data_IF_728208968721
#
_entry.id   IF_728208968721
#
_cell.length_a   1.000
_cell.length_b   1.000
_cell.length_c   1.000
_cell.angle_alpha   90.00
_cell.angle_beta   90.00
_cell.angle_gamma   90.00
#
_symmetry.space_group_name_H-M   'P 1'
#
loop_
_entity.id
_entity.type
_entity.pdbx_description
1 polymer ?
#
# COMPACT_ATOMS: atom_id res chain seq x y z
N UNK A 1 1.25 -22.04 -1.84
CA UNK A 1 1.91 -21.05 -2.54
C UNK A 1 2.22 -19.94 -1.34
N UNK A 2 3.32 -19.37 -0.69
CA UNK A 2 3.43 -18.86 0.72
C UNK A 2 2.37 -17.39 0.04
N UNK A 3 1.76 -17.02 1.16
CA UNK A 3 1.12 -15.73 1.78
C UNK A 3 2.96 -14.99 1.99
N UNK A 4 3.37 -14.26 1.07
CA UNK A 4 4.64 -13.54 0.68
C UNK A 4 4.26 -12.12 2.00
N UNK A 5 4.46 -12.46 3.52
CA UNK A 5 4.10 -11.61 4.38
C UNK A 5 6.19 -10.67 4.26
N UNK A 6 6.31 -9.38 4.52
CA UNK A 6 7.74 -8.63 4.29
C UNK A 6 7.37 -7.67 5.38
N UNK A 7 7.92 -8.09 6.46
CA UNK A 7 8.16 -7.06 7.73
C UNK A 7 9.08 -5.84 7.25
N UNK A 8 8.76 -4.89 7.10
CA UNK A 8 10.03 -3.75 7.02
C UNK A 8 9.94 -2.88 8.56
N UNK A 9 10.89 -2.66 9.03
CA UNK A 9 11.20 -1.20 10.06
C UNK A 9 11.85 -0.14 9.51
N UNK A 10 11.57 0.92 9.83
CA UNK A 10 12.90 1.91 10.13
C UNK A 10 13.74 2.47 10.67
N UNK A 11 14.67 3.34 10.56
CA UNK A 11 15.73 3.41 11.29
C UNK A 11 14.98 3.90 12.71
N UNK A 12 13.57 4.27 12.45
CA UNK A 12 13.34 5.00 13.75
C UNK A 12 12.44 4.19 15.10
N UNK A 13 12.49 2.97 14.51
CA UNK A 13 11.50 1.78 15.27
C UNK A 13 9.85 2.04 14.65
N UNK A 14 9.62 2.45 13.33
CA UNK A 14 8.85 2.83 12.36
C UNK A 14 8.24 0.57 11.92
N UNK A 15 7.45 -0.11 12.08
CA UNK A 15 7.31 -1.11 11.83
C UNK A 15 5.71 -1.01 10.21
N UNK A 16 6.29 -1.51 9.28
CA UNK A 16 4.98 -1.78 7.85
C UNK A 16 4.99 -2.56 7.96
N UNK A 17 4.26 -3.44 7.72
CA UNK A 17 3.62 -5.03 7.02
C UNK A 17 3.25 -4.95 5.98
N UNK A 18 3.90 -5.61 4.65
CA UNK A 18 3.01 -5.99 3.36
C UNK A 18 2.54 -7.56 3.63
N UNK A 19 1.37 -7.80 2.87
CA UNK A 19 1.26 -9.42 2.82
C UNK A 19 0.44 -9.22 1.79
N UNK A 20 0.65 -10.33 0.82
CA UNK A 20 -0.18 -10.83 -0.57
C UNK A 20 -1.35 -12.38 0.11
N UNK A 21 -2.32 -11.99 -0.13
CA UNK A 21 -3.72 -12.77 -0.32
C UNK A 21 -3.97 -13.30 -1.58
N UNK A 22 -4.14 -14.74 -2.22
CA UNK A 22 -4.68 -15.26 -3.22
C UNK A 22 -6.19 -14.69 -3.48
N UNK A 23 -6.27 -14.41 -4.28
CA UNK A 23 -8.77 -13.81 -4.73
C UNK A 23 -9.09 -14.40 -5.86
N UNK A 24 -9.91 -14.88 -5.61
CA UNK A 24 -10.75 -15.26 -7.43
C UNK A 24 -10.77 -13.94 -8.14
N UNK A 25 -10.10 -14.10 -9.16
CA UNK A 25 -9.69 -12.97 -9.69
C UNK A 25 -8.20 -12.27 -9.64
N UNK A 26 -7.62 -12.42 -9.11
CA UNK A 26 -6.33 -12.01 -8.54
C UNK A 26 -5.58 -12.12 -6.92
N UNK A 27 -4.12 -11.21 -6.89
CA UNK A 27 -4.32 -10.66 -5.45
C UNK A 27 -4.59 -9.51 -5.01
N UNK A 28 -4.78 -9.59 -3.71
CA UNK A 28 -4.51 -8.76 -2.48
C UNK A 28 -3.53 -8.35 -1.94
N UNK A 29 -2.87 -7.01 -1.59
CA UNK A 29 -2.01 -6.51 -0.95
C UNK A 29 -2.37 -6.39 0.23
N UNK A 30 -2.21 -6.39 1.20
CA UNK A 30 -2.50 -6.23 2.38
C UNK A 30 -1.48 -5.20 2.97
N UNK A 31 -1.56 -4.41 3.15
CA UNK A 31 -0.59 -3.40 3.99
C UNK A 31 -1.13 -2.57 6.18
N UNK A 32 -0.53 -3.43 6.69
CA UNK A 32 -0.79 -2.88 7.82
C UNK A 32 0.40 -2.42 8.80
N UNK A 33 0.60 -1.66 9.53
CA UNK A 33 1.66 -0.83 10.87
C UNK A 33 0.83 -1.85 12.41
N UNK A 34 1.66 -3.10 12.38
CA UNK A 34 1.92 -3.70 13.87
C UNK A 34 2.65 -2.69 14.84
N UNK A 35 3.34 -2.30 14.78
CA UNK A 35 3.61 -0.84 15.48
C UNK A 35 2.57 0.19 16.23
N UNK A 36 1.91 0.12 15.30
CA UNK A 36 1.05 1.85 15.36
C UNK A 36 -0.21 1.38 16.74
N UNK A 37 -0.57 2.52 17.66
CA UNK A 37 -1.25 2.14 18.84
C UNK A 37 -2.94 1.67 18.42
N UNK A 38 -3.27 1.94 17.68
CA UNK A 38 -4.61 1.88 16.87
C UNK A 38 -4.21 0.83 15.66
N UNK A 39 -4.68 -0.51 15.65
CA UNK A 39 -4.44 -1.37 14.47
C UNK A 39 -5.06 -0.78 12.89
N UNK A 40 -4.16 -0.27 12.58
CA UNK A 40 -4.37 0.16 11.49
C UNK A 40 -3.98 -0.23 9.92
N UNK A 41 -4.88 -1.06 9.04
CA UNK A 41 -4.50 -1.56 8.20
C UNK A 41 -5.49 -1.44 6.75
N UNK A 42 -4.82 -2.09 5.35
CA UNK A 42 -5.23 -1.15 4.20
C UNK A 42 -5.70 -2.62 3.29
N UNK A 43 -6.51 -2.90 2.59
CA UNK A 43 -6.30 -3.94 1.93
C UNK A 43 -6.39 -3.44 0.23
N UNK A 44 -5.89 -3.78 -0.62
CA UNK A 44 -5.55 -2.89 -1.81
C UNK A 44 -5.61 -3.85 -3.23
N UNK A 45 -6.80 -3.99 -3.98
CA UNK A 45 -5.94 -4.97 -5.18
C UNK A 45 -5.00 -4.07 -5.87
N UNK A 46 -4.58 -5.24 -7.16
CA UNK A 46 -3.05 -4.95 -7.93
C UNK A 46 -3.31 -3.58 -8.34
N UNK A 47 -4.37 -2.48 -8.96
CA UNK A 47 -4.47 -1.57 -9.14
C UNK A 47 -4.24 -0.18 -8.18
N UNK A 48 -4.80 -0.62 -6.55
CA UNK A 48 -5.12 0.41 -5.77
C UNK A 48 -3.39 -0.14 -5.45
N UNK A 49 -2.46 -1.01 -5.61
CA UNK A 49 -1.10 -0.84 -4.91
C UNK A 49 0.04 -0.27 -6.11
N UNK A 50 -0.47 -0.52 -7.58
CA UNK A 50 0.22 0.56 -8.16
C UNK A 50 -0.25 2.29 -8.15
N UNK A 51 -1.40 2.32 -7.55
CA UNK A 51 -1.39 3.79 -7.42
C UNK A 51 -0.56 4.19 -6.04
N UNK A 52 -0.65 3.20 -5.10
CA UNK A 52 -0.16 3.55 -3.71
C UNK A 52 1.43 3.95 -4.53
N UNK A 53 2.11 2.41 -4.91
CA UNK A 53 3.36 3.07 -5.47
C UNK A 53 3.73 4.55 -6.37
N UNK A 54 2.82 4.76 -7.21
CA UNK A 54 2.76 5.99 -7.98
C UNK A 54 2.70 6.90 -7.13
N UNK A 55 1.67 7.12 -6.17
CA UNK A 55 1.54 8.35 -4.87
C UNK A 55 2.55 8.70 -4.16
N UNK A 56 3.53 7.66 -3.81
CA UNK A 56 4.42 7.32 -2.69
C UNK A 56 5.71 7.99 -3.51
N UNK A 57 5.61 8.13 -4.84
CA UNK A 57 6.93 8.68 -5.73
C UNK A 57 6.32 10.46 -5.57
N UNK A 58 5.08 10.64 -6.09
CA UNK A 58 4.82 11.31 -6.12
C UNK A 58 4.60 13.17 -5.05
N UNK A 59 4.58 11.97 -3.87
CA UNK A 59 4.44 12.51 -2.88
C UNK A 59 5.72 12.69 -1.84
N UNK A 60 6.91 12.13 -2.61
CA UNK A 60 8.23 12.56 -2.50
C UNK A 60 8.84 13.55 -3.65
N UNK A 61 8.11 13.74 -4.49
CA UNK A 61 8.81 14.86 -5.35
C UNK A 61 7.85 16.22 -4.79
N UNK A 62 6.93 15.71 -4.05
CA UNK A 62 5.72 17.40 -3.53
C UNK A 62 6.23 17.69 -2.58
N UNK A 63 6.98 17.29 -1.47
CA UNK A 63 7.65 17.72 -0.29
C UNK A 63 8.35 18.62 -0.43
N UNK A 64 8.58 19.48 0.16
CA UNK A 64 7.28 20.11 1.45
C UNK A 64 6.19 20.47 1.19
N UNK A 65 5.71 20.85 -0.41
CA UNK A 65 4.71 21.53 -0.96
C UNK A 65 3.31 20.15 -1.03
N UNK A 66 1.90 21.02 -0.80
CA UNK A 66 0.80 20.00 -1.08
C UNK A 66 1.20 19.01 -2.54
N UNK A 67 -0.28 18.13 -2.59
CA UNK A 67 -0.06 17.48 -3.87
C UNK A 67 -1.81 17.15 -3.82
N UNK A 68 -2.32 17.01 -4.72
CA UNK A 68 -3.61 16.88 -4.93
C UNK A 68 -4.19 15.25 -4.13
N UNK A 69 -5.02 14.99 -3.91
CA UNK A 69 -5.89 13.90 -3.35
C UNK A 69 -5.57 12.85 -4.41
N UNK A 70 -5.78 11.37 -4.63
CA UNK A 70 -6.26 10.69 -5.30
C UNK A 70 -7.25 9.66 -5.02
N UNK A 71 -8.02 9.22 -5.55
CA UNK A 71 -9.25 8.29 -5.31
C UNK A 71 -9.46 7.49 -6.26
N UNK A 72 -9.87 6.24 -5.67
CA UNK A 72 -10.21 4.59 -6.42
C UNK A 72 -11.26 4.08 -6.23
N UNK A 73 -12.07 3.94 -7.19
CA UNK A 73 -13.23 3.23 -6.74
C UNK A 73 -12.86 1.49 -6.92
N UNK A 74 -14.04 0.87 -7.06
CA UNK A 74 -13.74 -0.53 -7.02
C UNK A 74 -14.23 -1.15 -5.99
N UNK A 75 -13.69 -3.14 -5.78
CA UNK A 75 -13.88 -3.10 -4.53
C UNK A 75 -13.65 -2.92 -3.39
N UNK A 76 -12.28 -2.45 -3.27
CA UNK A 76 -11.74 -1.60 -2.29
C UNK A 76 -12.00 -0.24 -2.49
N UNK A 77 -12.98 0.75 -2.40
CA UNK A 77 -12.47 1.71 -3.07
C UNK A 77 -11.52 3.13 -1.59
N UNK A 78 -10.56 3.72 -2.16
CA UNK A 78 -9.16 3.93 -1.62
C UNK A 78 -9.61 5.88 -1.85
N UNK A 79 -8.95 6.37 -1.32
CA UNK A 79 -7.99 7.99 -1.10
C UNK A 79 -6.77 7.99 -0.52
N UNK A 80 -5.89 8.67 -1.28
CA UNK A 80 -4.73 8.90 -0.88
C UNK A 80 -4.66 10.14 -0.74
N UNK A 81 -4.13 10.31 0.32
CA UNK A 81 -4.00 11.85 0.91
C UNK A 81 -2.50 12.50 1.22
N UNK A 82 -2.23 13.15 1.12
CA UNK A 82 -0.26 13.69 1.53
C UNK A 82 -0.60 14.91 2.61
N UNK A 83 -0.18 14.47 4.27
CA UNK A 83 -0.15 15.32 4.63
C UNK A 83 1.22 16.10 4.73
N UNK A 84 1.60 17.00 4.59
CA UNK A 84 2.56 18.34 4.16
C UNK A 84 3.15 17.86 5.68
N UNK A 85 4.77 18.78 5.18
CA UNK A 85 5.46 18.96 6.66
C UNK A 85 5.42 19.70 8.30
N UNK A 86 5.61 19.48 9.09
CA UNK A 86 6.77 19.23 9.26
C UNK A 86 6.66 17.36 9.59
N UNK A 87 5.67 16.81 9.90
CA UNK A 87 5.58 14.99 9.95
C UNK A 87 4.91 14.48 8.56
N UNK A 88 5.87 14.73 7.32
CA UNK A 88 4.98 14.35 5.96
C UNK A 88 4.84 12.75 6.52
N UNK A 89 3.31 12.47 5.93
CA UNK A 89 2.97 11.16 5.83
C UNK A 89 1.76 11.05 4.38
N UNK A 90 1.55 10.02 4.03
CA UNK A 90 0.80 9.27 3.21
C UNK A 90 -0.39 8.65 4.23
N UNK A 91 -1.96 9.52 3.42
CA UNK A 91 -2.85 8.40 4.32
C UNK A 91 -3.52 7.97 3.28
N UNK A 92 -4.13 6.77 3.85
CA UNK A 92 -4.43 5.83 2.87
C UNK A 92 -5.67 6.00 3.60
N UNK A 93 -7.07 6.26 3.30
CA UNK A 93 -8.23 6.06 3.84
C UNK A 93 -9.22 5.09 2.36
N UNK A 94 -9.77 4.03 3.59
CA UNK A 94 -10.34 3.32 3.10
C UNK A 94 -11.93 3.81 3.68
N UNK A 95 -13.12 3.88 2.19
CA UNK A 95 -14.36 4.64 2.57
C UNK A 95 -15.18 3.95 3.99
N UNK A 96 -14.67 2.59 4.40
CA UNK A 96 -15.35 1.74 5.02
C UNK A 96 -14.78 1.07 6.16
N UNK A 97 -13.53 1.88 6.19
CA UNK A 97 -12.75 1.44 7.77
C UNK A 97 -12.94 2.57 8.40
N UNK A 98 -12.69 2.31 9.87
CA UNK A 98 -12.64 3.42 11.29
C UNK A 98 -11.83 4.42 11.33
N UNK A 99 -10.23 4.06 10.95
CA UNK A 99 -9.21 4.62 11.13
C UNK A 99 -8.24 4.53 9.94
N UNK A 100 -7.95 5.46 9.31
CA UNK A 100 -6.93 5.53 8.07
C UNK A 100 -5.68 4.85 8.49
N UNK A 101 -4.86 4.28 7.38
CA UNK A 101 -2.97 4.17 7.72
C UNK A 101 -2.31 5.48 7.22
N UNK A 102 -1.42 5.98 8.49
CA UNK A 102 -1.06 6.73 8.03
C UNK A 102 0.58 6.07 7.90
N UNK A 103 1.33 6.44 7.07
CA UNK A 103 2.41 5.94 6.40
C UNK A 103 3.45 7.21 6.09
N UNK A 104 4.33 7.59 7.30
CA UNK A 104 5.39 8.34 7.32
C UNK A 104 6.44 8.47 6.08
N UNK A 105 7.06 9.23 5.98
CA UNK A 105 7.91 9.63 5.36
C UNK A 105 9.08 8.82 5.48
N UNK A 106 9.50 8.35 6.46
CA UNK A 106 10.62 7.26 6.50
C UNK A 106 10.32 6.06 6.13
N UNK A 107 9.04 5.49 6.37
CA UNK A 107 8.66 4.47 5.41
C UNK A 107 8.79 4.37 4.01
N UNK A 108 8.30 5.62 3.10
CA UNK A 108 8.21 5.56 1.80
C UNK A 108 9.55 4.75 0.94
N UNK A 109 10.09 5.29 1.23
CA UNK A 109 11.41 4.49 0.01
C UNK A 109 11.23 3.02 0.25
N UNK A 110 11.19 2.69 1.39
CA UNK A 110 11.19 0.60 1.98
C UNK A 110 9.62 0.52 1.29
N UNK A 111 8.97 1.07 1.89
CA UNK A 111 7.76 0.47 0.89
C UNK A 111 7.83 0.54 -0.43
N UNK A 112 7.86 1.28 -1.27
CA UNK A 112 8.11 1.84 -2.14
C UNK A 112 8.76 0.12 -2.78
N UNK A 113 10.08 0.27 -2.53
CA UNK A 113 10.77 -1.35 -3.13
C UNK A 113 10.08 -2.62 -2.58
N UNK A 114 9.34 -2.76 -1.95
CA UNK A 114 8.62 -3.83 -1.43
C UNK A 114 7.34 -3.84 -2.70
N UNK A 115 6.36 -2.34 -2.59
CA UNK A 115 5.68 -2.45 -2.93
C UNK A 115 5.84 -3.13 -5.01
N UNK A 116 7.10 -2.56 -5.36
CA UNK A 116 7.38 -2.92 -6.86
C UNK A 116 7.55 -4.67 -6.74
N UNK A 117 7.96 -5.29 -5.93
CA UNK A 117 8.33 -6.52 -5.81
C UNK A 117 6.85 -7.26 -5.45
N UNK A 118 5.99 -7.02 -4.54
CA UNK A 118 4.65 -7.25 -4.62
C UNK A 118 3.73 -7.41 -5.72
N UNK A 119 3.89 -6.06 -6.35
CA UNK A 119 2.81 -5.78 -7.45
C UNK A 119 3.22 -6.87 -8.82
N UNK A 120 4.55 -7.17 -8.82
CA UNK A 120 5.30 -8.00 -9.88
C UNK A 120 4.63 -9.47 -9.69
N UNK A 121 4.54 -10.13 -7.77
CA UNK A 121 3.81 -11.26 -7.92
C UNK A 121 2.64 -11.51 -8.08
N UNK A 122 1.59 -10.36 -7.38
CA UNK A 122 0.29 -10.16 -7.62
C UNK A 122 -0.21 -10.42 -9.10
N UNK A 123 0.53 -9.95 -10.10
CA UNK A 123 0.51 -10.10 -11.28
C UNK A 123 1.04 -11.46 -11.99
N UNK A 124 1.57 -12.06 -11.51
CA UNK A 124 1.99 -13.34 -11.51
C UNK A 124 0.96 -14.07 -11.40
N UNK A 125 0.37 -13.78 -9.98
CA UNK A 125 -0.50 -14.69 -9.61
C UNK A 125 -2.03 -14.97 -10.71
N UNK A 126 -2.30 -13.69 -11.27
CA UNK A 126 -3.35 -13.44 -12.26
C UNK A 126 -2.98 -14.24 -13.29
N UNK A 127 -1.86 -13.92 -14.05
CA UNK A 127 -0.97 -14.34 -15.36
C UNK A 127 -1.04 -16.00 -15.09
N UNK A 128 -0.96 -16.74 -13.81
CA UNK A 128 -0.55 -18.01 -13.75
C UNK A 128 -1.99 -18.92 -13.41
N UNK A 129 -3.05 -18.26 -12.95
CA UNK A 129 -4.66 -18.64 -13.36
C UNK A 129 -5.40 -18.32 -14.52
N UNK A 130 -5.07 -17.21 -15.20
CA UNK A 130 -5.51 -17.07 -16.49
C UNK A 130 -4.59 -18.35 -17.45
N UNK A 131 -3.62 -18.91 -17.37
CA UNK A 131 -3.26 -20.25 -18.51
C UNK A 131 -3.40 -21.11 -17.56
N UNK A 132 -4.46 -21.39 -16.41
CA UNK A 132 -4.74 -22.68 -16.18
C UNK A 132 -6.25 -22.80 -16.59
N UNK A 133 -7.33 -22.24 -16.96
CA UNK A 133 -8.44 -21.69 -17.51
C UNK A 133 -8.71 -21.93 -18.93
N UNK A 134 -6.79 -22.48 -19.62
CA UNK A 134 -7.01 -22.10 -21.05
C UNK A 134 -6.41 -24.19 -21.41
#
# INVERSE_FOLDING_TARGET
MFPRVREIADPFGGVVRISIEPRPGGALVVIDRPDAETPANVTLDTYGADILLGYIMSARLAVPDEMPEEEIGGAFPTRFQLEPHPEAAIIVDQLNDEEPLRIPVTLWDRIYADLCIVCAHARELARKRQSSLH
#
